data_IF_837114893758
#
_entry.id   IF_837114893758
#
_cell.length_a   1.000
_cell.length_b   1.000
_cell.length_c   1.000
_cell.angle_alpha   90.00
_cell.angle_beta   90.00
_cell.angle_gamma   90.00
#
_symmetry.space_group_name_H-M   'P 1'
#
loop_
_entity.id
_entity.type
_entity.pdbx_description
1 polymer ?
#
# COMPACT_ATOMS: atom_id res chain seq x y z
N UNK A 1 31.38 -15.82 17.42
CA UNK A 1 31.32 -15.30 15.84
C UNK A 1 30.75 -15.89 15.46
N UNK A 2 29.31 -15.48 15.02
CA UNK A 2 28.88 -16.46 14.02
C UNK A 2 28.26 -14.90 12.55
N UNK A 3 29.29 -15.29 11.36
CA UNK A 3 28.82 -14.90 9.99
C UNK A 3 27.61 -15.21 9.68
N UNK A 4 26.15 -14.43 10.05
CA UNK A 4 25.13 -14.74 8.74
C UNK A 4 25.68 -14.46 7.14
N UNK A 5 26.16 -15.32 6.58
CA UNK A 5 26.84 -15.80 5.17
C UNK A 5 25.10 -15.89 4.38
N UNK A 6 24.08 -14.79 3.98
CA UNK A 6 23.14 -15.65 2.71
C UNK A 6 24.06 -15.76 1.74
N UNK A 7 23.31 -16.72 1.27
CA UNK A 7 24.19 -17.32 -0.12
C UNK A 7 23.13 -16.48 -0.98
N UNK A 8 23.09 -15.84 -2.29
CA UNK A 8 22.59 -15.93 -2.93
C UNK A 8 22.15 -16.86 -3.53
N UNK A 9 20.54 -16.64 -4.04
CA UNK A 9 20.48 -18.39 -5.28
C UNK A 9 21.25 -17.89 -6.55
N UNK A 10 21.49 -18.72 -7.04
CA UNK A 10 22.13 -19.20 -8.66
C UNK A 10 21.68 -18.43 -9.45
N UNK A 11 22.40 -17.10 -9.82
CA UNK A 11 22.14 -16.62 -11.37
C UNK A 11 22.36 -17.10 -12.42
N UNK A 12 21.07 -17.42 -13.12
CA UNK A 12 21.36 -18.24 -14.16
C UNK A 12 22.03 -17.31 -14.95
N UNK A 13 23.60 -17.34 -15.54
CA UNK A 13 23.86 -16.46 -16.44
C UNK A 13 23.50 -16.84 -17.81
N UNK A 14 23.03 -16.08 -18.59
CA UNK A 14 22.82 -16.27 -20.02
C UNK A 14 23.78 -16.08 -20.57
N UNK A 15 24.47 -16.46 -21.27
CA UNK A 15 25.52 -16.63 -22.32
C UNK A 15 24.82 -15.36 -22.95
N UNK A 16 26.07 -14.43 -24.18
CA UNK A 16 25.70 -14.11 -25.02
C UNK A 16 26.42 -14.55 -26.52
N UNK A 17 24.97 -14.56 -26.88
CA UNK A 17 25.18 -14.90 -28.79
C UNK A 17 26.03 -14.22 -29.29
N UNK A 18 26.95 -14.85 -29.81
CA UNK A 18 27.88 -14.03 -31.22
C UNK A 18 27.15 -13.95 -32.19
N UNK A 19 27.53 -12.60 -32.27
CA UNK A 19 27.00 -12.08 -33.40
C UNK A 19 27.92 -12.42 -34.98
N UNK A 20 27.57 -12.81 -35.56
CA UNK A 20 28.26 -13.27 -37.09
C UNK A 20 28.40 -12.26 -37.77
N UNK A 21 29.22 -11.81 -37.95
CA UNK A 21 29.62 -10.97 -39.20
C UNK A 21 30.11 -11.71 -40.68
N UNK A 22 29.28 -11.52 -41.47
CA UNK A 22 29.06 -11.40 -42.95
C UNK A 22 29.08 -10.54 -43.89
N UNK A 23 30.62 -10.02 -44.12
CA UNK A 23 30.69 -8.85 -44.99
C UNK A 23 30.42 -9.39 -46.67
N UNK A 24 29.67 -8.61 -46.96
CA UNK A 24 29.63 -8.36 -49.07
C UNK A 24 28.68 -7.34 -49.14
N UNK A 25 29.31 -5.90 -50.15
CA UNK A 25 29.37 -4.94 -50.52
C UNK A 25 29.15 -5.10 -52.06
N UNK A 26 28.74 -4.53 -52.77
CA UNK A 26 27.81 -3.80 -53.42
C UNK A 26 27.67 -4.05 -55.12
N UNK A 27 26.49 -3.81 -55.77
CA UNK A 27 26.96 -2.54 -56.57
C UNK A 27 25.56 -1.16 -56.69
N UNK A 28 25.69 -0.51 -57.23
CA UNK A 28 24.79 1.01 -57.17
C UNK A 28 23.82 0.50 -58.41
N UNK A 29 22.63 1.31 -58.38
CA UNK A 29 21.79 1.89 -59.51
C UNK A 29 21.49 3.00 -59.06
N UNK A 30 21.69 4.24 -59.90
CA UNK A 30 20.69 5.40 -59.71
C UNK A 30 19.16 5.62 -59.96
N UNK A 31 18.71 6.45 -59.00
CA UNK A 31 17.26 7.05 -59.26
C UNK A 31 16.83 8.34 -58.26
N UNK A 32 16.85 9.28 -58.91
CA UNK A 32 16.71 10.38 -58.47
C UNK A 32 15.48 10.55 -57.55
N UNK A 33 15.77 11.74 -56.47
CA UNK A 33 14.56 12.01 -55.38
C UNK A 33 13.63 13.30 -55.94
N UNK A 34 12.48 12.37 -55.34
CA UNK A 34 11.29 13.48 -55.83
C UNK A 34 10.89 13.83 -54.03
N UNK A 35 11.47 15.09 -53.84
CA UNK A 35 11.09 15.70 -52.80
C UNK A 35 9.57 15.95 -52.75
N UNK A 36 9.51 15.10 -51.41
CA UNK A 36 8.35 15.14 -50.95
C UNK A 36 8.41 16.22 -49.12
N UNK A 37 7.84 17.41 -49.41
CA UNK A 37 7.77 18.19 -48.22
C UNK A 37 7.97 17.80 -46.71
N UNK A 38 8.60 17.40 -46.04
CA UNK A 38 8.64 17.55 -44.77
C UNK A 38 8.05 18.55 -44.28
N UNK A 39 6.99 18.38 -43.57
CA UNK A 39 6.33 19.13 -42.67
C UNK A 39 7.76 19.61 -41.24
N UNK A 40 7.82 20.77 -40.69
CA UNK A 40 8.73 20.80 -39.57
C UNK A 40 8.10 19.57 -38.39
N UNK A 41 8.81 18.80 -38.08
CA UNK A 41 8.57 17.77 -36.68
C UNK A 41 8.30 18.85 -35.68
N UNK A 42 7.40 19.24 -34.78
CA UNK A 42 6.68 19.71 -33.69
C UNK A 42 8.35 19.43 -32.90
N UNK A 43 8.61 19.92 -32.54
CA UNK A 43 9.59 19.62 -31.52
C UNK A 43 8.90 19.43 -30.04
N UNK A 44 8.84 17.82 -29.57
CA UNK A 44 8.56 17.07 -28.81
C UNK A 44 8.66 18.16 -27.54
N UNK A 45 8.23 18.82 -26.49
CA UNK A 45 8.67 18.97 -25.43
C UNK A 45 9.10 17.88 -24.38
N UNK A 46 9.99 19.00 -23.84
CA UNK A 46 10.51 17.59 -22.80
C UNK A 46 9.84 16.72 -21.66
N UNK A 47 9.41 15.61 -21.21
CA UNK A 47 8.05 15.54 -20.24
C UNK A 47 8.61 15.74 -18.91
N UNK A 48 8.50 16.68 -18.18
CA UNK A 48 8.92 16.79 -16.80
C UNK A 48 7.82 16.09 -15.18
N UNK A 49 7.99 15.35 -14.90
CA UNK A 49 7.30 15.09 -13.77
C UNK A 49 7.56 14.93 -12.31
N UNK A 50 7.14 14.80 -11.11
CA UNK A 50 7.30 14.98 -9.96
C UNK A 50 7.10 13.29 -9.72
N UNK A 51 8.57 12.84 -8.82
CA UNK A 51 7.84 11.77 -8.32
C UNK A 51 8.88 11.51 -6.69
N UNK A 52 8.34 10.87 -5.82
CA UNK A 52 8.88 10.29 -4.49
C UNK A 52 9.97 9.33 -4.71
N UNK A 53 11.34 9.61 -4.26
CA UNK A 53 12.43 9.20 -4.43
C UNK A 53 13.34 8.83 -3.14
N UNK A 54 13.03 7.05 -2.82
CA UNK A 54 14.20 7.07 -1.75
C UNK A 54 15.60 7.16 -1.47
N UNK A 55 16.11 8.20 -1.29
CA UNK A 55 17.78 8.75 -1.94
C UNK A 55 18.21 7.61 -0.73
N UNK A 56 18.04 6.89 0.38
CA UNK A 56 18.54 6.29 1.44
C UNK A 56 18.11 5.60 2.43
N UNK A 57 18.59 4.41 3.14
CA UNK A 57 17.95 4.43 4.15
C UNK A 57 17.44 4.91 5.22
N UNK A 58 16.45 5.07 6.14
CA UNK A 58 16.63 6.02 7.74
C UNK A 58 15.27 6.64 7.81
N UNK A 59 15.24 7.69 8.41
CA UNK A 59 13.83 8.38 9.08
C UNK A 59 13.46 8.87 7.23
N UNK A 60 11.81 9.58 7.53
CA UNK A 60 10.83 9.98 7.18
C UNK A 60 11.10 11.10 5.90
N UNK A 61 12.79 11.57 6.20
CA UNK A 61 13.52 12.41 5.37
C UNK A 61 13.99 11.77 4.18
N UNK A 62 14.19 10.75 4.07
CA UNK A 62 15.07 10.04 3.16
C UNK A 62 14.19 9.74 1.89
N UNK A 63 12.58 10.19 1.90
CA UNK A 63 12.35 10.40 0.74
C UNK A 63 12.10 12.04 0.17
N UNK A 64 12.59 11.58 -0.81
CA UNK A 64 12.65 13.46 -1.60
C UNK A 64 11.36 13.31 -2.59
N UNK A 65 11.10 14.30 -2.49
CA UNK A 65 10.18 14.77 -3.86
C UNK A 65 10.98 15.37 -4.89
N UNK A 66 11.25 15.31 -6.18
CA UNK A 66 12.10 15.22 -6.97
C UNK A 66 11.44 15.51 -8.57
N UNK A 67 12.08 16.36 -9.09
CA UNK A 67 11.44 16.54 -10.58
C UNK A 67 12.48 15.03 -11.88
N UNK A 68 11.72 15.00 -12.40
CA UNK A 68 12.13 14.31 -13.70
C UNK A 68 12.17 14.70 -14.75
N UNK A 69 13.12 14.47 -15.79
CA UNK A 69 12.70 15.31 -17.23
C UNK A 69 13.04 13.99 -17.84
N UNK A 70 12.74 13.81 -18.93
CA UNK A 70 12.99 12.73 -19.94
C UNK A 70 12.73 13.91 -21.29
N UNK A 71 13.94 14.20 -22.41
CA UNK A 71 14.05 14.99 -23.59
C UNK A 71 12.86 14.22 -24.37
N UNK A 72 12.63 12.38 -24.30
CA UNK A 72 11.66 11.91 -25.47
C UNK A 72 11.78 10.64 -24.66
N UNK A 73 10.14 10.72 -24.87
CA UNK A 73 9.53 9.56 -24.02
C UNK A 73 9.27 8.26 -25.21
N UNK A 74 10.24 7.09 -25.56
CA UNK A 74 9.82 6.16 -25.89
C UNK A 74 9.34 5.35 -25.57
N UNK A 75 7.81 4.69 -25.29
CA UNK A 75 7.45 3.46 -25.21
C UNK A 75 7.39 2.19 -26.00
N UNK A 76 8.28 1.24 -25.57
CA UNK A 76 8.10 0.24 -25.89
C UNK A 76 6.98 -0.82 -26.43
N UNK A 77 6.89 -1.94 -27.28
CA UNK A 77 5.86 -2.47 -27.73
C UNK A 77 5.31 -3.18 -26.50
N UNK A 78 4.11 -3.01 -26.17
CA UNK A 78 3.23 -3.58 -24.72
C UNK A 78 2.88 -2.98 -23.45
N UNK A 79 4.06 -1.82 -23.74
CA UNK A 79 4.34 -1.00 -22.54
C UNK A 79 3.24 0.52 -22.81
N UNK A 80 2.29 1.36 -21.57
CA UNK A 80 1.72 1.96 -21.53
C UNK A 80 1.83 2.87 -20.75
N UNK A 81 1.87 4.30 -21.42
CA UNK A 81 2.28 5.95 -20.49
C UNK A 81 0.69 5.50 -19.53
N UNK A 82 0.96 6.06 -18.17
CA UNK A 82 -0.25 6.49 -17.66
C UNK A 82 0.15 7.88 -16.26
N UNK A 83 -0.95 8.76 -16.55
CA UNK A 83 -1.07 9.47 -15.64
C UNK A 83 -1.66 9.40 -14.08
N UNK A 84 -0.56 9.32 -13.60
CA UNK A 84 -1.17 8.73 -12.20
C UNK A 84 -1.97 9.69 -11.49
N UNK A 85 -3.10 9.58 -10.59
CA UNK A 85 -3.97 10.18 -10.07
C UNK A 85 -3.94 9.59 -8.58
N UNK A 86 -3.67 8.64 -7.99
CA UNK A 86 -3.49 8.39 -6.74
C UNK A 86 -2.49 6.91 -6.48
N UNK A 87 -2.06 7.11 -6.08
CA UNK A 87 -1.26 5.92 -5.40
C UNK A 87 -1.56 5.45 -4.11
N UNK A 88 -1.20 3.98 -3.34
CA UNK A 88 -1.51 3.27 -2.15
C UNK A 88 -0.30 3.36 -1.14
N UNK A 89 -0.72 3.47 -0.30
CA UNK A 89 0.42 3.31 1.27
C UNK A 89 0.08 2.11 1.48
N UNK A 90 1.27 1.56 1.73
CA UNK A 90 0.98 -0.25 2.24
C UNK A 90 2.41 0.43 3.22
N UNK A 91 2.67 -1.10 4.13
CA UNK A 91 3.49 -1.40 4.78
C UNK A 91 4.71 -1.65 4.77
N UNK A 92 4.69 -2.22 3.62
CA UNK A 92 5.81 -2.56 2.82
C UNK A 92 6.88 -1.49 2.76
N UNK A 93 6.37 0.08 2.03
CA UNK A 93 7.01 0.82 2.06
C UNK A 93 7.74 1.54 3.20
N UNK A 94 6.94 0.86 4.50
CA UNK A 94 7.49 1.65 5.54
C UNK A 94 9.12 0.75 5.87
N UNK A 95 8.78 -0.26 5.76
CA UNK A 95 10.00 -1.55 5.39
C UNK A 95 10.75 -1.18 4.63
N UNK A 96 10.16 -0.89 3.31
CA UNK A 96 11.47 -0.90 2.59
C UNK A 96 12.29 0.65 2.59
N UNK A 97 11.71 1.93 3.15
CA UNK A 97 12.49 3.22 3.87
C UNK A 97 13.59 2.75 5.17
N UNK A 98 13.07 2.15 5.16
CA UNK A 98 14.80 1.51 6.42
C UNK A 98 15.22 0.56 5.84
N UNK A 99 14.91 0.05 5.16
CA UNK A 99 15.94 -1.11 4.31
C UNK A 99 15.10 -2.83 4.51
N UNK A 100 14.40 -3.09 5.00
CA UNK A 100 13.86 -3.99 6.04
C UNK A 100 13.24 -4.72 4.87
N UNK A 101 12.83 -4.34 3.73
CA UNK A 101 11.71 -4.79 2.58
C UNK A 101 12.87 -5.03 1.60
N UNK A 102 13.21 -6.42 1.42
CA UNK A 102 13.97 -6.81 0.44
C UNK A 102 13.98 -6.83 -1.27
N UNK A 103 12.39 -6.79 -1.91
CA UNK A 103 11.48 -6.50 -2.61
C UNK A 103 12.19 -5.19 -3.32
N UNK A 104 12.35 -4.30 -2.51
CA UNK A 104 12.45 -2.83 -3.09
C UNK A 104 14.19 -2.83 -3.62
N UNK A 105 14.41 -2.18 -4.78
CA UNK A 105 15.64 -2.09 -5.18
C UNK A 105 16.58 -0.71 -4.10
N UNK A 106 17.53 -1.45 -4.36
CA UNK A 106 18.65 -0.52 -3.30
C UNK A 106 18.69 1.67 -3.68
N UNK A 107 18.42 2.22 -2.67
CA UNK A 107 18.03 3.93 -3.34
C UNK A 107 19.55 3.98 -3.95
N UNK A 108 19.59 4.98 -4.94
CA UNK A 108 17.78 5.82 -5.22
C UNK A 108 17.00 4.73 -5.91
N UNK A 109 15.89 5.13 -5.49
CA UNK A 109 14.73 4.28 -5.86
C UNK A 109 13.34 5.56 -5.72
N UNK A 110 12.29 5.19 -6.66
CA UNK A 110 11.17 5.27 -6.82
C UNK A 110 10.25 4.84 -6.34
N UNK A 111 9.51 4.99 -5.01
CA UNK A 111 8.70 4.72 -4.49
C UNK A 111 7.09 3.79 -4.94
N UNK A 112 6.57 3.49 -3.74
CA UNK A 112 5.21 2.73 -4.38
C UNK A 112 5.18 1.24 -5.54
N UNK A 113 4.32 0.81 -4.87
CA UNK A 113 3.95 -0.45 -5.85
C UNK A 113 2.29 -0.89 -6.39
N UNK A 114 1.45 0.28 -6.46
CA UNK A 114 -0.06 0.47 -6.34
C UNK A 114 -0.29 1.72 -7.02
N UNK A 115 -0.86 1.90 -7.89
CA UNK A 115 -1.78 3.11 -7.92
C UNK A 115 -2.80 3.42 -9.16
N UNK A 116 -3.66 3.94 -9.78
CA UNK A 116 -4.45 4.33 -10.50
C UNK A 116 -4.44 5.74 -11.43
N UNK A 117 -4.65 5.44 -12.79
CA UNK A 117 -4.54 6.58 -13.42
C UNK A 117 -5.14 6.46 -15.07
N UNK A 118 -4.90 7.49 -15.79
CA UNK A 118 -5.23 7.31 -17.09
C UNK A 118 -4.28 7.42 -18.24
N UNK A 119 -4.54 6.26 -19.13
CA UNK A 119 -3.46 5.52 -20.12
C UNK A 119 -3.65 7.10 -21.20
N UNK A 120 -1.84 8.18 -21.31
CA UNK A 120 -1.64 8.94 -22.28
C UNK A 120 -1.27 8.41 -23.19
N UNK A 121 -0.53 7.67 -23.72
CA UNK A 121 0.28 6.81 -24.37
C UNK A 121 0.27 5.36 -24.30
N UNK A 122 0.17 4.64 -25.77
CA UNK A 122 0.30 3.32 -25.29
C UNK A 122 1.42 2.92 -27.38
N UNK A 123 2.14 2.35 -26.66
CA UNK A 123 3.20 1.30 -27.77
C UNK A 123 2.84 0.49 -28.11
N UNK A 124 3.50 0.36 -29.17
CA UNK A 124 3.09 -0.90 -30.13
C UNK A 124 2.68 -2.17 -29.66
N UNK A 125 1.98 -2.82 -30.10
CA UNK A 125 1.34 -4.05 -30.22
C UNK A 125 0.58 -4.38 -28.65
N UNK A 126 0.18 -3.13 -28.26
CA UNK A 126 -1.12 -3.27 -27.26
C UNK A 126 -2.44 -2.72 -27.58
N UNK A 127 -3.38 -3.99 -27.69
CA UNK A 127 -4.03 -4.62 -28.39
C UNK A 127 -5.59 -4.02 -27.22
N UNK A 128 -5.60 -4.23 -25.96
CA UNK A 128 -6.53 -4.49 -25.05
C UNK A 128 -6.61 -2.94 -24.28
N UNK A 129 -5.89 -2.20 -24.66
CA UNK A 129 -5.48 -0.82 -23.48
C UNK A 129 -5.66 0.34 -24.66
N UNK A 130 -6.12 1.43 -24.64
CA UNK A 130 -6.02 2.97 -25.25
C UNK A 130 -5.74 3.89 -24.77
N UNK A 131 -5.72 4.94 -25.21
CA UNK A 131 -5.37 6.48 -24.36
C UNK A 131 -7.45 6.64 -24.04
N UNK A 132 -7.00 7.49 -22.44
CA UNK A 132 -7.73 7.57 -22.21
C UNK A 132 -8.91 6.57 -21.30
N UNK A 133 -7.84 5.76 -21.47
CA UNK A 133 -8.79 4.52 -20.40
C UNK A 133 -8.14 4.33 -18.51
N UNK A 134 -9.16 4.33 -18.02
CA UNK A 134 -8.70 4.39 -16.82
C UNK A 134 -8.63 3.11 -16.13
N UNK A 135 -6.92 3.19 -15.60
CA UNK A 135 -6.60 2.09 -14.82
C UNK A 135 -6.24 1.85 -13.75
N UNK A 136 -5.94 0.80 -13.28
CA UNK A 136 -5.56 0.00 -11.66
C UNK A 136 -4.26 -0.26 -12.33
N UNK A 137 -2.68 0.20 -11.24
CA UNK A 137 -1.32 -0.48 -11.92
C UNK A 137 -1.15 -1.39 -10.61
N UNK A 138 -0.45 -2.18 -10.86
CA UNK A 138 0.24 -3.43 -9.70
C UNK A 138 1.40 -3.27 -10.34
N UNK A 139 2.22 -2.69 -9.95
CA UNK A 139 3.54 -3.09 -10.08
C UNK A 139 4.97 -3.41 -8.67
N UNK A 140 6.42 -3.32 -9.12
CA UNK A 140 7.13 -3.55 -7.78
C UNK A 140 7.50 -2.65 -6.81
N UNK A 141 7.53 -1.46 -7.91
CA UNK A 141 8.16 -0.22 -7.19
C UNK A 141 8.04 0.84 -8.64
N UNK A 142 7.80 2.35 -8.22
CA UNK A 142 7.76 3.40 -8.84
C UNK A 142 6.71 3.61 -9.19
N UNK A 143 5.49 3.62 -8.06
CA UNK A 143 4.43 4.18 -8.47
C UNK A 143 4.43 5.55 -7.81
N UNK A 144 4.91 5.73 -7.34
CA UNK A 144 5.08 7.00 -6.46
C UNK A 144 5.63 8.29 -7.47
N UNK A 145 4.63 8.80 -8.74
CA UNK A 145 4.85 9.55 -9.63
C UNK A 145 4.64 10.25 -10.20
N UNK A 146 4.38 11.35 -10.92
CA UNK A 146 2.87 11.74 -11.28
C UNK A 146 2.66 10.62 -12.63
N UNK A 147 3.57 10.50 -13.67
CA UNK A 147 3.60 9.32 -14.98
C UNK A 147 4.55 8.35 -14.73
N UNK A 148 4.11 7.15 -15.08
CA UNK A 148 4.90 6.12 -15.27
C UNK A 148 4.23 5.17 -16.48
N UNK A 149 5.66 4.50 -16.60
CA UNK A 149 5.68 3.57 -18.08
C UNK A 149 5.52 2.53 -17.39
N UNK A 150 4.96 1.20 -17.53
CA UNK A 150 4.46 -0.06 -17.28
C UNK A 150 4.27 -0.93 -18.74
N UNK A 151 4.26 -2.02 -18.43
CA UNK A 151 3.88 -2.89 -19.25
C UNK A 151 1.92 -3.10 -19.36
N UNK A 152 1.16 -3.07 -20.51
CA UNK A 152 0.06 -3.20 -20.51
C UNK A 152 -0.49 -4.47 -19.10
N UNK A 153 -0.01 -5.41 -19.68
CA UNK A 153 -0.63 -6.36 -19.02
C UNK A 153 -0.69 -6.15 -17.01
N UNK A 154 0.22 -5.23 -16.67
CA UNK A 154 0.15 -4.92 -14.95
C UNK A 154 -0.76 -3.46 -14.82
N UNK A 155 -1.72 -3.09 -15.79
CA UNK A 155 -3.07 -2.69 -15.73
C UNK A 155 -3.78 -3.23 -15.73
N UNK A 156 -5.15 -2.67 -14.88
CA UNK A 156 -6.59 -3.38 -15.07
C UNK A 156 -7.32 -2.14 -15.18
N UNK A 157 -8.82 -2.61 -16.28
CA UNK A 157 -9.74 -1.33 -16.70
C UNK A 157 -10.18 -0.99 -15.66
N UNK A 158 -10.34 0.14 -14.82
CA UNK A 158 -11.23 0.83 -13.66
C UNK A 158 -12.85 0.82 -14.46
N UNK A 159 -13.71 0.13 -13.47
CA UNK A 159 -15.22 0.50 -13.39
C UNK A 159 -15.52 1.94 -13.22
N UNK A 160 -16.40 2.40 -14.31
CA UNK A 160 -16.40 3.85 -14.53
C UNK A 160 -17.04 4.62 -13.10
N UNK A 161 -17.77 3.98 -12.33
CA UNK A 161 -17.97 4.52 -11.12
C UNK A 161 -17.33 4.46 -9.73
N UNK A 162 -16.10 3.81 -10.30
CA UNK A 162 -14.97 3.93 -8.95
C UNK A 162 -13.68 5.30 -9.41
N UNK A 163 -13.54 5.47 -7.83
CA UNK A 163 -12.45 6.90 -7.81
C UNK A 163 -10.93 6.26 -8.18
N UNK A 164 -10.13 7.34 -8.04
CA UNK A 164 -9.01 6.80 -8.64
C UNK A 164 -8.02 6.24 -7.09
N UNK A 165 -8.49 6.61 -6.27
CA UNK A 165 -8.78 6.88 -4.98
C UNK A 165 -8.66 4.99 -4.37
N UNK A 166 -10.09 4.92 -4.62
CA UNK A 166 -10.64 3.38 -4.52
C UNK A 166 -9.79 2.52 -5.10
N UNK A 167 -9.57 2.72 -6.73
CA UNK A 167 -8.67 2.00 -7.88
C UNK A 167 -7.34 1.68 -7.22
N UNK A 168 -6.51 2.57 -6.35
CA UNK A 168 -5.34 2.34 -5.75
C UNK A 168 -5.39 1.72 -4.66
N UNK A 169 -6.33 1.65 -3.84
CA UNK A 169 -6.81 0.94 -2.59
C UNK A 169 -7.10 -0.70 -2.32
N UNK A 170 -7.16 -1.17 -4.00
CA UNK A 170 -7.32 -2.63 -4.55
C UNK A 170 -6.34 -3.54 -4.34
N UNK A 171 -5.40 -3.20 -5.10
CA UNK A 171 -4.35 -4.29 -5.74
C UNK A 171 -3.39 -4.82 -4.08
N UNK A 172 -2.72 -4.59 -3.86
CA UNK A 172 -2.25 -5.15 -2.39
C UNK A 172 -3.06 -5.68 -1.96
N UNK A 173 -4.19 -4.56 -0.91
CA UNK A 173 -4.92 -5.13 -0.07
C UNK A 173 -5.73 -6.19 -0.33
N UNK A 174 -6.70 -6.04 -1.61
CA UNK A 174 -7.70 -6.96 -1.86
C UNK A 174 -7.25 -8.49 -2.68
N UNK A 175 -6.21 -8.16 -3.12
CA UNK A 175 -5.84 -9.50 -3.86
C UNK A 175 -4.90 -10.42 -2.49
N UNK A 176 -4.39 -9.49 -1.45
CA UNK A 176 -3.69 -10.95 -0.70
C UNK A 176 -4.63 -10.89 -0.12
N UNK A 177 -6.12 -10.30 0.62
CA UNK A 177 -7.00 -10.90 1.33
C UNK A 177 -7.54 -12.03 0.46
N UNK A 178 -7.40 -11.79 -0.66
CA UNK A 178 -8.24 -13.16 -1.63
C UNK A 178 -7.43 -14.28 -1.74
N UNK A 179 -6.49 -13.83 -1.97
CA UNK A 179 -5.35 -15.11 -2.11
C UNK A 179 -5.71 -15.98 -0.59
N UNK A 180 -5.52 -15.02 0.68
CA UNK A 180 -5.52 -15.85 2.00
C UNK A 180 -6.53 -16.69 2.13
N UNK A 181 -7.52 -16.10 1.89
CA UNK A 181 -9.18 -16.66 2.31
C UNK A 181 -9.56 -17.92 1.08
N UNK A 182 -9.28 -17.81 0.36
CA UNK A 182 -9.80 -19.02 -0.50
C UNK A 182 -9.10 -19.81 -1.16
N UNK A 183 -7.59 -19.13 -1.69
CA UNK A 183 -6.41 -20.04 -2.56
C UNK A 183 -5.66 -20.86 -1.32
N UNK A 184 -5.70 -20.39 -0.43
CA UNK A 184 -4.88 -21.13 1.23
C UNK A 184 -5.71 -21.41 2.28
N UNK A 185 -6.23 -20.75 2.69
CA UNK A 185 -7.25 -21.10 3.72
C UNK A 185 -8.56 -21.72 3.55
N UNK A 186 -9.21 -22.10 1.67
CA UNK A 186 -10.03 -22.41 1.88
C UNK A 186 -11.45 -21.82 2.55
N UNK A 187 -11.97 -20.84 2.55
CA UNK A 187 -13.31 -20.20 3.33
C UNK A 187 -14.23 -21.33 2.92
N UNK A 188 -15.34 -21.42 3.95
CA UNK A 188 -16.37 -21.86 3.40
C UNK A 188 -17.37 -21.51 4.69
N UNK A 189 -18.64 -21.43 4.26
CA UNK A 189 -19.81 -21.00 5.17
C UNK A 189 -19.63 -22.05 6.29
N UNK A 190 -20.33 -21.00 7.40
CA UNK A 190 -19.96 -21.30 8.81
C UNK A 190 -18.35 -21.46 9.26
N UNK A 191 -17.31 -21.17 8.69
CA UNK A 191 -16.09 -20.72 9.42
C UNK A 191 -15.95 -19.90 10.37
N UNK A 192 -15.11 -19.87 11.54
CA UNK A 192 -14.88 -18.89 12.06
C UNK A 192 -13.38 -18.08 11.76
N UNK A 193 -13.48 -16.85 11.51
CA UNK A 193 -11.78 -16.51 11.27
C UNK A 193 -11.10 -15.58 12.23
N UNK A 194 -10.15 -14.98 12.57
CA UNK A 194 -9.67 -14.47 13.57
C UNK A 194 -8.54 -13.29 12.55
N UNK A 195 -8.77 -12.36 12.49
CA UNK A 195 -8.01 -11.33 11.53
C UNK A 195 -7.28 -9.95 12.65
N UNK A 196 -6.18 -10.33 13.03
CA UNK A 196 -5.35 -9.29 13.49
C UNK A 196 -5.08 -8.08 12.20
N UNK A 197 -4.75 -6.93 13.20
CA UNK A 197 -5.06 -5.26 12.93
C UNK A 197 -6.30 -5.19 11.48
N UNK A 198 -7.79 -6.20 11.90
CA UNK A 198 -9.05 -5.94 11.25
C UNK A 198 -9.19 -4.19 10.95
N UNK A 199 -9.01 -3.16 11.16
CA UNK A 199 -8.84 -2.16 10.89
C UNK A 199 -8.26 -1.40 9.53
N UNK A 200 -7.11 -2.17 9.54
CA UNK A 200 -5.97 -2.19 8.44
C UNK A 200 -6.49 -2.57 6.96
N UNK A 201 -5.98 -1.99 5.97
CA UNK A 201 -6.16 -1.68 4.73
C UNK A 201 -6.41 -3.77 3.86
N UNK A 202 -5.68 -4.54 4.35
CA UNK A 202 -5.95 -5.61 4.22
C UNK A 202 -7.23 -6.71 5.45
N UNK A 203 -7.08 -6.37 6.54
CA UNK A 203 -8.15 -6.78 7.20
C UNK A 203 -9.35 -6.37 7.12
N UNK A 204 -9.89 -4.95 6.60
CA UNK A 204 -10.61 -4.64 5.94
C UNK A 204 -11.17 -5.19 4.63
N UNK A 205 -10.26 -5.13 3.63
CA UNK A 205 -10.99 -6.29 2.67
C UNK A 205 -10.68 -7.36 2.88
N UNK A 206 -10.13 -8.43 4.01
CA UNK A 206 -10.67 -10.08 4.30
C UNK A 206 -12.21 -9.74 5.04
N UNK A 207 -12.80 -8.62 6.36
CA UNK A 207 -13.58 -8.87 6.29
C UNK A 207 -14.78 -8.31 5.41
N UNK A 208 -14.63 -7.83 4.57
CA UNK A 208 -15.40 -7.54 3.03
C UNK A 208 -15.13 -9.13 2.19
N UNK A 209 -14.38 -9.40 2.35
CA UNK A 209 -14.36 -11.33 1.61
C UNK A 209 -14.50 -11.97 2.13
N UNK A 210 -14.94 -12.01 3.42
CA UNK A 210 -15.80 -13.37 4.26
C UNK A 210 -16.94 -12.53 4.44
N UNK A 211 -17.70 -11.71 4.37
CA UNK A 211 -19.17 -11.37 4.22
C UNK A 211 -20.08 -12.04 2.75
N UNK A 212 -19.19 -11.98 1.55
CA UNK A 212 -19.51 -12.64 0.56
C UNK A 212 -19.57 -14.67 0.76
N UNK A 213 -19.23 -15.22 1.96
CA UNK A 213 -19.54 -16.04 1.97
C UNK A 213 -20.41 -16.23 2.78
N UNK A 214 -21.16 -17.56 3.20
CA UNK A 214 -22.72 -17.49 4.00
C UNK A 214 -21.96 -17.68 5.49
N UNK A 215 -22.43 -17.37 6.10
CA UNK A 215 -22.12 -17.88 8.08
C UNK A 215 -20.79 -17.55 8.52
N UNK A 216 -20.00 -16.99 7.86
CA UNK A 216 -18.60 -16.53 8.11
C UNK A 216 -18.62 -15.96 9.73
N UNK A 217 -18.03 -16.36 10.51
CA UNK A 217 -17.85 -15.49 11.92
C UNK A 217 -16.56 -14.91 12.10
N UNK A 218 -16.32 -13.46 11.88
CA UNK A 218 -15.06 -12.78 12.10
C UNK A 218 -14.73 -12.08 13.33
N UNK A 219 -13.99 -12.58 14.09
CA UNK A 219 -13.06 -11.60 15.05
C UNK A 219 -11.89 -11.46 14.41
N UNK A 220 -12.16 -9.81 14.91
CA UNK A 220 -11.27 -8.49 14.53
C UNK A 220 -10.32 -7.92 15.72
N UNK A 221 -8.93 -7.82 15.73
CA UNK A 221 -8.32 -6.96 16.48
C UNK A 221 -8.12 -5.74 16.19
N UNK A 222 -8.24 -4.83 17.07
CA UNK A 222 -8.08 -3.46 16.56
C UNK A 222 -8.19 -2.70 18.09
N UNK A 223 -7.85 -1.01 18.05
CA UNK A 223 -7.93 -0.66 19.24
C UNK A 223 -9.29 -0.09 19.56
N UNK A 224 -9.53 0.35 20.45
CA UNK A 224 -11.43 0.39 21.06
C UNK A 224 -11.66 1.43 19.84
N UNK A 225 -11.29 2.40 20.12
CA UNK A 225 -11.78 3.64 19.38
C UNK A 225 -12.21 3.62 17.62
N UNK A 226 -11.55 2.06 16.92
CA UNK A 226 -12.00 1.67 16.06
C UNK A 226 -12.67 0.72 15.92
N UNK A 227 -13.18 -0.22 16.93
CA UNK A 227 -14.79 -1.23 16.79
C UNK A 227 -15.87 -0.79 16.07
N UNK A 228 -16.44 0.47 16.54
CA UNK A 228 -17.50 0.64 15.83
C UNK A 228 -17.50 0.86 14.23
N UNK A 229 -16.28 1.38 13.91
CA UNK A 229 -15.89 1.14 12.18
C UNK A 229 -16.18 0.13 11.21
N UNK A 230 -15.20 -1.00 12.26
CA UNK A 230 -14.78 -2.16 11.95
C UNK A 230 -15.91 -2.94 11.77
N UNK A 231 -17.04 -2.86 13.17
CA UNK A 231 -17.92 -3.41 13.55
C UNK A 231 -19.17 -3.34 12.29
N UNK A 232 -19.90 -2.02 12.42
CA UNK A 232 -20.13 -2.03 10.88
C UNK A 232 -19.54 -2.06 9.82
N UNK A 233 -18.30 -2.60 9.34
CA UNK A 233 -17.53 -3.23 7.92
C UNK A 233 -17.85 -4.47 8.03
N UNK A 234 -18.39 -5.13 9.26
CA UNK A 234 -19.12 -6.73 9.22
C UNK A 234 -17.53 -7.76 10.09
N UNK A 235 -17.10 -7.10 10.73
CA UNK A 235 -16.19 -7.84 12.17
C UNK A 235 -17.12 -8.14 12.93
N UNK A 236 -17.61 -9.54 13.25
CA UNK A 236 -18.76 -9.97 14.26
C UNK A 236 -18.02 -9.70 15.87
N UNK A 237 -17.09 -10.04 15.84
CA UNK A 237 -16.25 -9.73 17.21
C UNK A 237 -15.34 -8.59 17.12
N UNK A 238 -14.94 -7.75 17.54
CA UNK A 238 -14.24 -6.72 17.68
C UNK A 238 -13.56 -6.74 19.36
N UNK A 239 -12.31 -7.03 18.98
CA UNK A 239 -11.59 -7.35 20.42
C UNK A 239 -10.83 -6.21 20.33
N UNK A 240 -10.61 -5.52 21.27
CA UNK A 240 -9.46 -4.35 21.81
C UNK A 240 -7.94 -4.92 22.46
N UNK A 241 -7.06 -5.48 21.47
CA UNK A 241 -5.73 -5.64 21.91
C UNK A 241 -5.19 -5.22 23.06
N UNK A 242 -5.24 -3.76 22.99
CA UNK A 242 -4.57 -2.57 24.13
C UNK A 242 -4.61 -3.05 25.33
N UNK A 243 -6.17 -3.68 25.31
CA UNK A 243 -6.58 -3.91 27.15
C UNK A 243 -6.78 -5.13 27.48
N UNK A 244 -7.32 -6.30 26.44
CA UNK A 244 -7.87 -7.90 26.37
C UNK A 244 -6.64 -8.89 25.78
N UNK A 245 -6.49 -9.79 26.58
CA UNK A 245 -6.16 -11.17 25.90
C UNK A 245 -7.04 -11.59 24.77
N UNK A 246 -6.55 -11.41 23.61
CA UNK A 246 -7.66 -11.83 22.46
C UNK A 246 -8.00 -13.37 22.62
N UNK A 247 -6.69 -14.47 23.07
CA UNK A 247 -7.08 -15.55 23.09
C UNK A 247 -8.05 -15.72 23.99
N UNK A 248 -8.33 -15.18 24.90
CA UNK A 248 -9.00 -15.50 26.05
C UNK A 248 -10.59 -15.29 25.56
N UNK A 249 -10.33 -13.75 24.64
CA UNK A 249 -11.80 -12.86 24.13
C UNK A 249 -12.65 -14.06 23.27
N UNK A 250 -11.46 -14.78 22.28
CA UNK A 250 -12.10 -15.37 21.36
C UNK A 250 -12.83 -17.12 21.55
N UNK A 251 -12.23 -17.82 23.35
CA UNK A 251 -12.56 -18.66 23.62
C UNK A 251 -13.77 -18.38 24.32
N UNK A 252 -13.98 -17.36 24.93
CA UNK A 252 -15.59 -17.26 25.68
C UNK A 252 -16.68 -17.36 24.34
N UNK A 253 -15.71 -16.96 22.96
CA UNK A 253 -17.49 -17.22 22.27
C UNK A 253 -17.25 -18.33 21.42
N UNK A 254 -16.18 -18.99 21.51
CA UNK A 254 -15.86 -20.13 20.73
C UNK A 254 -14.81 -20.75 21.47
N UNK A 255 -14.84 -21.84 22.74
CA UNK A 255 -14.23 -22.82 23.11
C UNK A 255 -12.91 -23.32 22.65
N UNK A 256 -13.36 -23.65 21.28
CA UNK A 256 -12.17 -24.69 20.52
C UNK A 256 -11.75 -24.06 19.78
N UNK A 257 -11.30 -22.56 19.53
CA UNK A 257 -11.16 -21.72 18.98
C UNK A 257 -11.60 -21.23 17.44
N UNK A 258 -10.59 -20.87 16.58
CA UNK A 258 -11.04 -20.27 15.39
C UNK A 258 -10.56 -21.68 14.00
N UNK A 259 -11.12 -21.49 12.76
CA UNK A 259 -11.00 -22.14 11.75
C UNK A 259 -9.68 -21.74 11.09
N UNK A 260 -9.84 -20.50 11.16
CA UNK A 260 -8.71 -19.63 10.17
C UNK A 260 -7.98 -18.20 10.74
N UNK A 261 -6.63 -18.05 10.88
CA UNK A 261 -5.89 -16.81 11.71
C UNK A 261 -5.30 -16.39 10.27
N UNK A 262 -5.22 -14.98 10.04
CA UNK A 262 -4.42 -14.08 9.42
C UNK A 262 -3.51 -12.95 10.55
N UNK A 263 -2.36 -13.36 10.16
CA UNK A 263 -1.36 -12.91 11.00
C UNK A 263 -0.18 -12.00 10.06
N UNK A 264 -0.27 -10.78 10.75
CA UNK A 264 0.20 -9.35 10.02
C UNK A 264 1.76 -9.56 10.97
N UNK A 265 1.33 -9.88 12.39
CA UNK A 265 2.43 -9.53 13.50
C UNK A 265 3.50 -10.13 13.46
N UNK A 266 3.23 -11.59 12.92
CA UNK A 266 4.84 -12.72 13.47
C UNK A 266 5.35 -12.72 14.78
N UNK A 267 6.01 -13.57 15.55
CA UNK A 267 6.69 -13.44 16.63
C UNK A 267 5.48 -14.54 17.94
N UNK A 268 5.68 -13.95 19.03
CA UNK A 268 4.72 -14.72 19.64
C UNK A 268 3.09 -14.63 19.02
N UNK A 269 2.94 -13.80 18.50
CA UNK A 269 1.71 -13.98 17.73
C UNK A 269 1.00 -14.71 16.67
N UNK A 270 2.21 -15.19 16.23
CA UNK A 270 2.10 -16.16 15.65
C UNK A 270 1.68 -18.21 16.23
N UNK A 271 2.06 -18.01 17.51
CA UNK A 271 2.20 -18.65 18.23
C UNK A 271 1.10 -19.13 18.95
N UNK A 272 0.83 -17.83 19.19
CA UNK A 272 -0.52 -17.83 19.84
C UNK A 272 -1.79 -17.99 19.00
N UNK A 273 -1.89 -17.64 17.98
CA UNK A 273 -3.01 -17.85 16.71
C UNK A 273 -2.70 -19.25 16.08
N UNK A 274 -1.63 -20.08 16.15
CA UNK A 274 -1.46 -21.40 16.13
C UNK A 274 -2.28 -22.41 17.34
N UNK A 275 -1.91 -21.83 18.21
CA UNK A 275 -2.38 -22.35 19.52
C UNK A 275 -3.93 -21.94 19.20
N UNK A 276 -4.37 -21.15 19.23
CA UNK A 276 -6.29 -21.21 18.63
C UNK A 276 -6.79 -21.41 17.92
N UNK A 277 -6.27 -22.28 16.68
CA UNK A 277 -6.59 -23.13 15.60
C UNK A 277 -7.47 -24.08 15.96
N UNK A 278 -8.64 -24.56 15.48
CA UNK A 278 -9.34 -25.35 15.44
C UNK A 278 -8.54 -26.35 15.14
N UNK A 279 -8.99 -27.84 14.98
CA UNK A 279 -8.21 -29.20 14.15
C UNK A 279 -8.65 -28.86 12.41
N UNK A 280 -7.97 -29.14 11.60
CA UNK A 280 -8.23 -28.55 10.21
C UNK A 280 -7.87 -27.21 10.04
N UNK A 281 -7.84 -26.55 11.40
CA UNK A 281 -7.61 -25.02 10.82
C UNK A 281 -6.36 -24.50 10.32
N UNK A 282 -6.32 -23.67 9.60
CA UNK A 282 -5.40 -22.74 9.03
C UNK A 282 -5.13 -21.63 9.55
N UNK A 283 -3.51 -21.44 9.63
CA UNK A 283 -2.99 -19.90 10.15
C UNK A 283 -2.34 -19.61 8.77
N UNK A 284 -2.50 -18.40 8.35
CA UNK A 284 -1.37 -17.79 7.49
C UNK A 284 -0.68 -16.47 7.87
N UNK A 285 0.70 -16.81 7.72
CA UNK A 285 1.88 -15.09 8.11
C UNK A 285 1.65 -14.34 7.07
N UNK A 286 1.30 -13.28 6.70
CA UNK A 286 1.54 -12.42 6.32
C UNK A 286 2.50 -11.09 6.04
N UNK A 287 2.64 -10.56 7.30
CA UNK A 287 3.79 -9.84 7.78
C UNK A 287 4.51 -9.88 8.61
N UNK A 288 5.31 -8.80 8.82
CA UNK A 288 6.00 -9.09 10.62
C UNK A 288 6.03 -6.99 10.99
N UNK A 289 4.98 -6.92 11.09
CA UNK A 289 4.40 -5.61 12.15
C UNK A 289 5.29 -5.44 13.02
N UNK A 290 5.35 -6.33 14.24
CA UNK A 290 5.70 -6.38 15.41
C UNK A 290 7.51 -6.05 15.37
N UNK A 291 8.16 -6.03 13.89
CA UNK A 291 10.01 -5.54 13.49
C UNK A 291 9.65 -3.93 13.49
N UNK A 292 8.67 -3.41 13.18
CA UNK A 292 8.54 -2.04 12.90
C UNK A 292 7.99 -1.10 14.17
N UNK A 293 9.08 -1.01 14.72
CA UNK A 293 8.48 -0.10 16.33
C UNK A 293 8.85 1.30 16.10
N UNK A 294 9.31 2.15 15.26
CA UNK A 294 9.64 3.22 15.10
C UNK A 294 10.33 3.98 13.79
N UNK A 295 10.55 4.93 13.86
CA UNK A 295 10.98 6.01 12.45
C UNK A 295 12.16 4.98 11.78
N UNK A 296 13.21 5.04 12.68
CA UNK A 296 14.27 4.06 12.53
C UNK A 296 14.69 2.67 12.92
N UNK A 297 15.74 1.67 12.32
CA UNK A 297 15.62 0.60 12.74
C UNK A 297 15.86 0.20 14.04
N UNK A 298 15.05 -0.85 14.71
CA UNK A 298 15.10 -1.12 15.70
C UNK A 298 15.71 -2.20 16.20
N UNK A 299 17.61 -2.35 16.40
CA UNK A 299 17.88 -3.71 16.43
C UNK A 299 17.51 -4.47 17.53
N UNK A 300 17.38 -4.08 18.69
CA UNK A 300 16.99 -4.81 19.67
C UNK A 300 15.17 -5.36 19.63
N UNK A 301 14.16 -4.51 18.60
CA UNK A 301 12.92 -5.19 18.88
C UNK A 301 13.23 -6.31 17.70
N UNK A 302 14.37 -5.68 16.84
CA UNK A 302 14.08 -6.80 15.36
C UNK A 302 14.82 -8.18 15.99
N UNK A 303 15.94 -8.23 17.37
CA UNK A 303 16.36 -9.47 18.07
C UNK A 303 15.66 -9.98 18.39
N UNK A 304 14.58 -9.23 19.47
CA UNK A 304 13.62 -9.76 19.94
C UNK A 304 12.41 -10.46 19.27
N UNK A 305 12.09 -9.99 18.39
CA UNK A 305 11.01 -10.73 17.52
C UNK A 305 11.96 -11.94 16.55
N UNK A 306 12.99 -11.56 16.44
CA UNK A 306 13.90 -12.86 15.78
C UNK A 306 14.09 -14.12 16.58
N UNK A 307 14.48 -13.37 17.83
CA UNK A 307 14.73 -14.85 18.91
C UNK A 307 12.88 -15.53 19.30
N UNK A 308 11.96 -14.58 19.46
CA UNK A 308 10.67 -15.15 19.26
C UNK A 308 9.78 -15.62 18.87
N UNK A 309 10.92 -16.31 17.29
CA UNK A 309 10.34 -16.56 15.83
C UNK A 309 9.41 -18.05 16.70
N UNK A 310 8.72 -17.96 15.38
CA UNK A 310 7.60 -19.30 15.44
C UNK A 310 8.72 -20.29 14.93
N UNK A 311 8.65 -21.20 15.46
CA UNK A 311 9.35 -22.66 15.03
C UNK A 311 8.39 -23.53 14.89
N UNK A 312 8.17 -24.19 14.04
CA UNK A 312 7.19 -25.28 13.43
C UNK A 312 8.10 -26.57 13.71
N UNK A 313 7.46 -27.41 14.51
CA UNK A 313 7.21 -28.70 13.97
C UNK A 313 6.28 -29.32 13.48
N UNK A 314 6.55 -30.37 12.52
CA UNK A 314 5.93 -31.15 11.53
C UNK A 314 4.93 -32.29 12.46
N UNK A 315 5.47 -32.72 13.25
CA UNK A 315 4.66 -34.26 13.72
C UNK A 315 3.59 -32.81 15.05
N UNK A 316 3.92 -31.82 15.27
CA UNK A 316 2.80 -31.66 15.88
C UNK A 316 1.28 -30.37 14.82
N UNK A 317 2.50 -30.24 13.61
CA UNK A 317 0.99 -30.25 12.36
C UNK A 317 0.17 -31.51 12.19
N UNK A 318 0.42 -32.64 11.99
CA UNK A 318 0.21 -34.07 12.01
C UNK A 318 -0.77 -34.20 13.06
N UNK A 319 0.29 -33.98 14.19
CA UNK A 319 -0.85 -34.77 15.61
C UNK A 319 -2.18 -33.62 15.91
N UNK A 320 -1.69 -32.39 15.53
CA UNK A 320 -3.02 -31.28 15.80
C UNK A 320 -4.25 -31.07 14.28
N UNK A 321 -3.92 -32.19 13.33
CA UNK A 321 -4.49 -31.70 12.31
C UNK A 321 -4.52 -30.23 11.35
N UNK A 322 -3.68 -29.19 11.83
CA UNK A 322 -3.43 -27.78 11.35
C UNK A 322 -2.32 -27.83 10.48
N UNK A 323 -2.57 -26.18 9.91
CA UNK A 323 -1.58 -25.97 8.73
C UNK A 323 -1.27 -24.47 8.35
N UNK A 324 -0.05 -24.44 8.53
CA UNK A 324 0.43 -23.18 8.77
C UNK A 324 0.84 -22.96 7.25
N UNK A 325 0.51 -21.47 6.70
CA UNK A 325 0.93 -20.91 5.24
C UNK A 325 1.60 -19.48 5.62
N UNK A 326 2.33 -19.30 4.55
CA UNK A 326 2.98 -18.23 4.42
C UNK A 326 2.41 -17.53 3.01
N UNK A 327 2.33 -16.01 3.12
CA UNK A 327 1.66 -15.38 1.92
C UNK A 327 2.20 -14.12 1.77
N UNK A 328 3.37 -13.75 0.46
CA UNK A 328 3.93 -12.40 0.37
C UNK A 328 3.63 -12.16 -0.91
N UNK A 329 2.73 -11.10 -1.44
CA UNK A 329 1.98 -10.65 -2.69
C UNK A 329 3.56 -10.17 -3.72
N UNK A 330 4.38 -9.44 -3.02
CA UNK A 330 5.90 -9.12 -3.65
C UNK A 330 6.40 -10.57 -4.42
N UNK A 331 6.25 -11.74 -3.90
CA UNK A 331 7.08 -13.06 -4.52
C UNK A 331 6.13 -13.79 -5.25
N UNK A 332 4.79 -13.70 -5.46
CA UNK A 332 3.77 -13.80 -6.57
C UNK A 332 4.37 -13.68 -7.87
N UNK A 333 4.87 -14.25 -8.94
CA UNK A 333 5.18 -14.27 -9.95
C UNK A 333 4.30 -14.62 -11.15
N UNK A 334 3.11 -14.84 -10.65
CA UNK A 334 2.03 -15.38 -12.09
C UNK A 334 1.14 -14.63 -12.20
N UNK A 335 1.44 -13.74 -13.02
CA UNK A 335 0.81 -12.83 -13.76
C UNK A 335 -0.96 -12.84 -13.96
N UNK A 336 -0.62 -13.97 -14.74
CA UNK A 336 -2.25 -14.93 -15.17
C UNK A 336 -3.21 -15.03 -13.95
N UNK A 337 -2.44 -15.83 -12.83
CA UNK A 337 -3.36 -15.47 -11.04
C UNK A 337 -3.60 -14.29 -10.70
N UNK A 338 -2.76 -13.20 -10.94
CA UNK A 338 -3.28 -11.59 -10.43
C UNK A 338 -4.31 -11.44 -11.47
N UNK A 339 -3.91 -11.55 -12.64
CA UNK A 339 -5.03 -10.77 -13.51
C UNK A 339 -6.19 -11.88 -13.16
N UNK A 340 -6.87 -12.89 -12.89
CA UNK A 340 -7.85 -13.62 -12.74
C UNK A 340 -8.36 -13.08 -11.19
N UNK A 341 -7.66 -12.50 -10.71
CA UNK A 341 -8.04 -12.43 -8.74
C UNK A 341 -8.43 -10.54 -8.81
N UNK A 342 -7.78 -9.97 -10.01
CA UNK A 342 -8.41 -8.50 -10.19
C UNK A 342 -9.93 -8.82 -10.89
N UNK A 343 -9.92 -9.76 -12.07
CA UNK A 343 -11.23 -9.73 -12.84
C UNK A 343 -12.36 -10.00 -11.45
N UNK A 344 -12.20 -11.03 -10.45
CA UNK A 344 -12.91 -11.50 -9.70
C UNK A 344 -13.20 -10.35 -8.45
N UNK A 345 -12.28 -9.73 -8.17
CA UNK A 345 -12.42 -8.71 -7.50
C UNK A 345 -13.14 -7.15 -8.10
N UNK A 346 -12.45 -6.74 -9.58
CA UNK A 346 -14.12 -5.93 -10.35
C UNK A 346 -15.21 -6.93 -10.43
N UNK A 347 -15.59 -7.44 -10.50
CA UNK A 347 -17.09 -8.00 -10.47
C UNK A 347 -17.52 -8.26 -8.77
N UNK A 348 -16.78 -8.31 -7.85
CA UNK A 348 -17.28 -8.31 -6.40
C UNK A 348 -17.19 -6.11 -6.14
N UNK A 349 -16.65 -5.93 -6.65
CA UNK A 349 -17.14 -4.29 -6.53
C UNK A 349 -18.20 -3.38 -7.95
N UNK A 350 -18.24 -4.37 -8.74
CA UNK A 350 -19.65 -3.95 -9.33
C UNK A 350 -20.71 -4.33 -8.98
N UNK A 351 -20.75 -5.58 -8.07
CA UNK A 351 -21.94 -6.06 -7.25
C UNK A 351 -22.42 -5.20 -6.19
N UNK A 352 -21.06 -4.38 -5.74
CA UNK A 352 -21.25 -4.00 -4.83
C UNK A 352 -21.34 -4.41 -2.88
N UNK A 353 -20.23 -5.91 -3.42
CA UNK A 353 -20.16 -6.64 -2.62
C UNK A 353 -18.68 -6.07 -1.54
N UNK A 354 -17.76 -5.25 -2.36
CA UNK A 354 -16.42 -4.95 -1.84
C UNK A 354 -16.60 -3.30 -2.23
N UNK A 355 -16.02 -2.23 -1.29
CA UNK A 355 -15.82 -1.26 -1.67
C UNK A 355 -14.27 -0.76 -0.58
N UNK A 356 -13.44 -0.24 -0.97
CA UNK A 356 -12.18 0.08 -0.50
C UNK A 356 -12.54 0.85 0.42
N UNK A 357 -12.31 0.75 1.95
CA UNK A 357 -12.31 2.21 3.00
C UNK A 357 -10.60 2.92 2.51
N UNK A 358 -11.10 4.56 2.45
CA UNK A 358 -9.95 5.23 2.15
C UNK A 358 -9.95 5.97 3.38
N UNK A 359 -9.03 5.81 4.35
CA UNK A 359 -8.75 6.41 5.64
C UNK A 359 -8.47 8.10 4.92
N UNK A 360 -7.32 8.25 4.23
CA UNK A 360 -6.79 9.47 4.51
C UNK A 360 -6.21 9.74 3.03
N UNK A 361 -6.05 10.97 2.21
CA UNK A 361 -5.53 11.20 0.95
C UNK A 361 -4.45 12.32 1.48
N UNK A 362 -3.65 12.24 1.03
CA UNK A 362 -1.99 13.05 1.51
C UNK A 362 -1.43 13.71 -0.24
N UNK A 363 -1.30 14.89 -0.26
CA UNK A 363 -0.42 14.68 -1.64
C UNK A 363 0.88 14.66 -1.22
N UNK A 364 1.65 14.53 -2.25
CA UNK A 364 3.28 13.99 -3.05
C UNK A 364 3.77 15.27 -1.51
N UNK A 365 3.64 16.10 -1.21
CA UNK A 365 4.63 17.08 -0.69
C UNK A 365 4.21 16.85 1.26
N UNK A 366 3.41 16.40 1.43
CA UNK A 366 2.99 15.54 2.76
C UNK A 366 3.41 14.06 3.23
N UNK A 367 4.51 13.17 2.40
CA UNK A 367 4.68 11.55 2.32
C UNK A 367 4.93 11.63 3.90
N UNK A 368 5.75 12.72 4.09
CA UNK A 368 6.02 12.51 5.68
C UNK A 368 4.95 11.82 6.59
N UNK A 369 3.64 12.85 6.87
CA UNK A 369 2.53 12.53 7.55
C UNK A 369 1.53 11.59 6.79
N UNK A 370 1.65 11.32 5.68
CA UNK A 370 0.87 9.83 5.47
C UNK A 370 1.79 8.57 6.06
N UNK A 371 3.09 8.38 6.02
CA UNK A 371 3.76 7.47 6.64
C UNK A 371 3.76 7.43 8.26
N UNK A 372 3.52 8.63 8.90
CA UNK A 372 3.47 8.37 10.50
C UNK A 372 2.35 8.30 10.42
N UNK A 373 1.29 8.35 10.11
CA UNK A 373 -0.54 8.35 10.52
C UNK A 373 0.03 6.63 10.03
N UNK A 374 0.33 5.79 9.45
CA UNK A 374 0.24 4.32 9.24
C UNK A 374 0.82 3.81 10.32
N UNK A 375 2.33 4.32 10.94
CA UNK A 375 3.75 3.97 11.30
C UNK A 375 2.78 4.16 12.88
N UNK A 376 2.29 4.99 13.36
CA UNK A 376 1.20 5.25 14.37
C UNK A 376 -0.24 4.87 14.60
N UNK A 377 -0.74 3.73 13.94
CA UNK A 377 -1.45 2.98 13.11
C UNK A 377 -3.11 4.02 13.74
N UNK A 378 -2.65 4.98 13.27
CA UNK A 378 -4.02 5.77 13.24
C UNK A 378 -4.65 5.41 12.51
N UNK A 379 -4.69 4.79 11.51
CA UNK A 379 -5.31 4.90 9.91
C UNK A 379 -6.39 3.73 10.14
N UNK A 380 -7.90 4.03 9.67
CA UNK A 380 -8.79 3.13 9.16
C UNK A 380 -8.80 2.51 7.80
N UNK A 381 -8.17 1.69 7.38
CA UNK A 381 -8.26 1.40 5.78
C UNK A 381 -7.04 1.98 5.18
N UNK A 382 -7.49 2.34 4.16
CA UNK A 382 -6.03 2.88 2.72
C UNK A 382 -5.44 4.09 3.30
N UNK A 383 -4.62 4.46 3.28
CA UNK A 383 -3.56 6.10 3.38
C UNK A 383 -3.44 6.06 1.43
N UNK A 384 -3.82 7.01 0.84
CA UNK A 384 -3.79 7.64 -0.53
C UNK A 384 -2.35 8.77 -0.35
N UNK A 385 -1.65 8.83 -1.37
CA UNK A 385 -1.25 9.59 -1.96
C UNK A 385 -1.38 10.29 -3.13
N UNK A 386 -1.81 11.54 -3.41
CA UNK A 386 -2.04 12.13 -4.20
C UNK A 386 -1.04 12.62 -5.08
N UNK A 387 -0.25 12.61 -6.28
CA UNK A 387 0.47 13.14 -7.12
C UNK A 387 0.51 14.50 -7.43
N UNK A 388 -1.16 15.23 -7.35
CA UNK A 388 -1.47 16.42 -7.87
C UNK A 388 -0.77 17.50 -6.56
N UNK A 389 -0.26 18.58 -7.55
CA UNK A 389 0.23 19.57 -6.17
C UNK A 389 -1.28 20.13 -5.21
N UNK A 390 -0.68 20.17 -3.96
CA UNK A 390 -1.50 20.42 -3.44
C UNK A 390 -2.13 22.03 -3.80
N UNK A 391 -2.96 22.75 -3.74
CA UNK A 391 -3.48 23.93 -4.42
C UNK A 391 -3.56 24.89 -2.56
N UNK A 392 -2.95 25.90 -3.03
CA UNK A 392 -2.50 26.74 -2.63
C UNK A 392 -3.97 27.73 -2.40
N UNK A 393 -4.43 27.88 -1.30
CA UNK A 393 -5.51 28.11 -0.61
C UNK A 393 -5.17 29.65 -0.74
N UNK A 394 -5.90 30.01 -1.92
CA UNK A 394 -5.60 31.82 -1.65
C UNK A 394 -6.20 32.59 -0.78
N UNK A 395 -5.19 33.29 -0.06
CA UNK A 395 -5.73 34.04 1.17
C UNK A 395 -6.77 34.86 0.71
N UNK A 396 -7.68 35.07 1.66
CA UNK A 396 -9.12 35.86 1.13
C UNK A 396 -8.26 37.35 1.15
N UNK A 397 -8.32 37.89 -0.41
CA UNK A 397 -7.95 39.17 -0.63
C UNK A 397 -8.87 40.06 0.67
N UNK A 398 -7.64 40.55 1.45
CA UNK A 398 -8.72 41.93 2.41
C UNK A 398 -9.26 42.82 1.27
N UNK A 399 -10.50 42.90 1.14
CA UNK A 399 -11.15 44.19 0.61
C UNK A 399 -10.89 45.59 1.65
N UNK A 400 -9.40 46.11 1.67
CA UNK A 400 -9.12 47.52 2.21
C UNK A 400 -9.61 48.36 1.29
N UNK A 401 -10.43 49.18 1.64
CA UNK A 401 -11.71 50.02 1.22
C UNK A 401 -10.38 51.53 1.50
N UNK A 402 -9.78 52.70 1.07
CA UNK A 402 -9.41 52.98 1.62
C UNK A 402 -10.66 54.77 2.16
N UNK A 403 -9.75 54.69 3.26
CA UNK A 403 -10.28 56.28 3.79
C UNK A 403 -11.65 56.74 4.56
N UNK A 404 -11.25 56.64 6.08
CA UNK A 404 -11.84 57.65 7.11
C UNK A 404 -11.33 58.07 7.90
N UNK A 405 -10.47 59.14 8.39
CA UNK A 405 -9.77 59.34 9.76
C UNK A 405 -11.06 59.87 10.66
N UNK A 406 -10.98 59.23 11.85
CA UNK A 406 -11.72 59.65 13.19
C UNK A 406 -10.46 59.85 14.35
N UNK A 407 -10.86 60.89 14.98
CA UNK A 407 -9.69 61.31 16.32
C UNK A 407 -9.61 60.23 17.60
N UNK A 408 -8.98 60.20 17.73
CA UNK A 408 -8.61 59.52 19.75
C UNK A 408 -9.95 59.92 20.28
N UNK A 409 -9.67 58.56 20.98
CA UNK A 409 -10.08 59.31 22.51
C UNK A 409 -9.69 57.89 23.30
N UNK A 410 -8.64 58.04 23.77
CA UNK A 410 -8.35 57.39 25.33
C UNK A 410 -9.62 57.19 26.24
N UNK A 411 -10.17 56.15 26.64
CA UNK A 411 -10.19 55.96 28.37
C UNK A 411 -10.73 54.86 28.63
N UNK A 412 -10.10 53.99 30.06
CA UNK A 412 -10.84 53.11 31.06
C UNK A 412 -11.35 51.90 30.37
N UNK A 413 -10.74 50.70 29.61
CA UNK A 413 -10.65 49.66 30.14
C UNK A 413 -9.70 48.74 30.99
N UNK A 414 -8.77 48.81 31.40
CA UNK A 414 -7.49 48.32 32.18
C UNK A 414 -7.51 47.97 33.57
N UNK A 415 -8.60 47.51 34.18
CA UNK A 415 -8.75 47.40 35.60
C UNK A 415 -9.56 46.48 36.40
N UNK A 416 -9.77 45.41 35.62
CA UNK A 416 -10.13 44.05 36.19
C UNK A 416 -9.56 42.42 35.84
N UNK A 417 -8.37 42.41 36.21
CA UNK A 417 -7.87 41.30 35.60
C UNK A 417 -6.63 40.78 36.51
N UNK A 418 -6.77 41.75 37.66
CA UNK A 418 -5.80 41.45 38.64
C UNK A 418 -6.12 40.75 40.48
N UNK A 419 -7.28 40.16 40.32
CA UNK A 419 -8.43 40.40 41.57
C UNK A 419 -8.44 38.69 41.33
N UNK A 420 -7.83 37.89 40.79
CA UNK A 420 -8.77 36.77 40.46
C UNK A 420 -7.56 35.45 40.81
N UNK A 421 -6.46 35.74 41.07
CA UNK A 421 -5.38 34.70 41.16
C UNK A 421 -4.85 34.75 42.83
N UNK A 422 -5.56 35.08 43.93
CA UNK A 422 -4.83 34.89 45.31
C UNK A 422 -5.52 34.15 46.05
N UNK A 423 -6.91 33.54 45.61
CA UNK A 423 -7.89 33.22 46.43
C UNK A 423 -7.88 31.41 46.70
N UNK A 424 -6.43 30.96 45.77
CA UNK A 424 -6.61 29.37 45.81
C UNK A 424 -5.25 29.14 46.56
N UNK A 425 -5.00 29.34 47.51
CA UNK A 425 -3.73 28.88 48.34
C UNK A 425 -3.87 28.48 50.02
N UNK A 426 -4.88 28.85 50.28
CA UNK A 426 -5.00 28.15 52.02
C UNK A 426 -6.15 27.19 51.99
N UNK A 427 -6.55 26.09 52.11
CA UNK A 427 -6.73 25.08 52.11
C UNK A 427 -6.01 23.74 51.72
N UNK A 428 -4.89 23.32 52.47
CA UNK A 428 -4.89 21.92 52.81
C UNK A 428 -3.45 21.48 53.74
N UNK A 429 -3.74 21.69 54.76
CA UNK A 429 -2.89 21.21 55.81
C UNK A 429 -3.78 19.96 56.35
#
# INVERSE_FOLDING_TARGET
TFRLTFQPAPTQQQQPEQEKVLDEAPPAASGAPKESGSSPAAEEKPLSYRSLVLTGYGGYDKIKLQVKTHNKLQLKAGEVLVRVKACGLNFAELLGRQGLYERLPPPPVTMGMEGSGVIEAVGDNVEDRKVGDRVIVLIRCGMWQEVVVVSADQTFLMPEQMSFEEGAAIPVNYISAYMMLFDMANVRPGKSILIHMAAGGVGIAATQLCQTVQDVTVFGTASASKHETIAQGGVTHPIDYRTKDYVEEVRKISPNGVDIVLDPLSGSDTQKGFNLLKPMGTLIVFGAANVVTGQRRNLLAMAKTWYNQFTLNTLKLMQTNKAVGGFHLGHLTDQQLITKTMEKLMELYKQGKIKPCIDSCYHFEEVADAMRRMHERKNIGKVILLPEPKKKEEEPKSNAEPGEKVEKTESAANKKKEEATEEVKAEKD
#
